data_IF_709738715520
#
_entry.id   IF_709738715520
#
_cell.length_a   1.000
_cell.length_b   1.000
_cell.length_c   1.000
_cell.angle_alpha   90.00
_cell.angle_beta   90.00
_cell.angle_gamma   90.00
#
_symmetry.space_group_name_H-M   'P 1'
#
loop_
_entity.id
_entity.type
_entity.pdbx_description
1 polymer ?
#
# COMPACT_ATOMS: atom_id res chain seq x y z
N UNK A 1 -8.79 14.72 -4.14
CA UNK A 1 -8.55 13.26 -4.29
C UNK A 1 -7.17 12.96 -4.31
N UNK A 2 -6.39 13.32 -5.48
CA UNK A 2 -5.39 12.47 -6.06
C UNK A 2 -3.94 12.76 -5.20
N UNK A 3 -4.09 14.29 -4.89
CA UNK A 3 -3.25 14.94 -4.50
C UNK A 3 -2.75 14.10 -2.64
N UNK A 4 -3.93 13.69 -2.09
CA UNK A 4 -4.25 13.47 -1.19
C UNK A 4 -3.17 11.96 -1.10
N UNK A 5 -4.01 11.11 -2.41
CA UNK A 5 -2.94 9.47 -2.16
C UNK A 5 -1.93 9.49 -2.59
N UNK A 6 -1.37 10.82 -3.21
CA UNK A 6 -0.15 11.02 -3.13
C UNK A 6 0.87 11.37 -2.02
N UNK A 7 0.08 11.83 -1.42
CA UNK A 7 0.88 11.99 0.26
C UNK A 7 1.19 11.28 0.80
N UNK A 8 -0.03 10.25 1.04
CA UNK A 8 -0.05 9.15 1.52
C UNK A 8 0.61 7.94 1.21
N UNK A 9 1.12 7.85 -0.42
CA UNK A 9 1.66 6.65 -0.64
C UNK A 9 3.15 7.38 -0.29
N UNK A 10 3.53 8.72 -0.48
CA UNK A 10 5.02 9.23 -0.18
C UNK A 10 5.14 9.10 1.26
N UNK A 11 4.59 9.24 2.28
CA UNK A 11 4.59 9.15 3.57
C UNK A 11 4.93 7.78 3.68
N UNK A 12 5.13 6.15 2.93
CA UNK A 12 5.45 5.26 3.21
C UNK A 12 6.92 5.45 2.65
N UNK A 13 7.30 6.50 1.74
CA UNK A 13 8.98 5.87 1.21
C UNK A 13 9.51 5.77 2.01
N UNK A 14 9.96 6.35 3.18
CA UNK A 14 11.10 5.91 3.81
C UNK A 14 11.12 4.42 4.72
N UNK A 15 9.83 3.53 4.30
CA UNK A 15 9.83 2.61 5.20
C UNK A 15 10.39 1.96 3.70
N UNK A 16 11.40 2.11 3.01
CA UNK A 16 11.25 1.56 1.31
C UNK A 16 12.73 1.60 1.67
N UNK A 17 13.98 0.84 1.15
CA UNK A 17 15.37 1.35 0.99
C UNK A 17 15.28 1.39 -0.49
N UNK A 18 14.78 0.59 -1.35
CA UNK A 18 14.72 0.85 -2.55
C UNK A 18 13.67 1.17 -3.46
N UNK A 19 13.55 2.11 -4.27
CA UNK A 19 12.85 2.82 -4.90
C UNK A 19 11.88 1.87 -5.94
N UNK A 20 12.44 0.74 -6.69
CA UNK A 20 11.81 0.13 -7.12
C UNK A 20 10.71 -0.87 -6.35
N UNK A 21 11.43 -0.68 -5.50
CA UNK A 21 10.01 -2.04 -4.37
C UNK A 21 8.94 -0.70 -3.96
N UNK A 22 9.60 0.60 -3.45
CA UNK A 22 8.06 1.22 -3.31
C UNK A 22 7.27 1.90 -4.23
N UNK A 23 7.45 1.70 -5.53
CA UNK A 23 6.94 1.77 -6.67
C UNK A 23 5.71 0.71 -6.78
N UNK A 24 6.21 -0.56 -6.67
CA UNK A 24 5.92 -1.78 -6.67
C UNK A 24 4.37 -1.81 -5.71
N UNK A 25 4.62 -1.14 -4.62
CA UNK A 25 3.82 -0.85 -3.39
C UNK A 25 2.87 -0.08 -4.07
N UNK A 26 3.35 0.89 -4.18
CA UNK A 26 1.99 2.23 -4.63
C UNK A 26 1.59 1.72 -6.07
N UNK A 27 1.85 0.93 -6.93
CA UNK A 27 1.11 0.32 -8.30
C UNK A 27 0.11 -1.18 -7.08
N UNK A 28 0.43 -1.66 -6.36
CA UNK A 28 -0.29 -2.58 -5.15
C UNK A 28 -1.62 -2.09 -4.78
N UNK A 29 -1.32 -0.66 -3.94
CA UNK A 29 -1.82 -0.08 -3.40
C UNK A 29 -2.86 0.77 -4.68
N UNK A 30 -2.86 1.27 -5.72
CA UNK A 30 -3.50 2.01 -6.32
C UNK A 30 -4.41 0.53 -7.57
N UNK A 31 -4.02 -0.15 -7.32
CA UNK A 31 -4.50 -1.55 -8.41
C UNK A 31 -6.06 -2.05 -6.91
N UNK A 32 -5.50 -1.98 -5.91
CA UNK A 32 -6.94 -2.41 -4.98
C UNK A 32 -8.00 -0.93 -4.44
N UNK A 33 -7.53 0.34 -5.01
CA UNK A 33 -8.31 1.00 -5.07
C UNK A 33 -9.02 1.52 -6.63
N UNK A 34 -8.43 0.36 -7.66
CA UNK A 34 -9.13 0.67 -8.60
C UNK A 34 -9.91 -0.39 -9.55
N UNK A 35 -9.63 -1.50 -8.85
CA UNK A 35 -10.29 -3.16 -9.36
C UNK A 35 -11.36 -3.47 -8.14
N UNK A 36 -12.43 -3.64 -8.89
CA UNK A 36 -13.58 -4.22 -8.21
C UNK A 36 -13.17 -6.16 -7.92
N UNK A 37 -12.50 -6.64 -8.15
CA UNK A 37 -11.86 -8.29 -8.19
C UNK A 37 -10.13 -8.09 -7.76
N UNK A 38 -9.73 -8.11 -7.17
CA UNK A 38 -8.37 -8.63 -7.33
C UNK A 38 -8.06 -9.90 -6.27
N UNK A 39 -8.14 -11.32 -7.44
CA UNK A 39 -7.60 -12.37 -6.80
C UNK A 39 -6.61 -13.10 -6.12
N UNK A 40 -5.88 -12.47 -6.93
CA UNK A 40 -4.26 -12.51 -6.81
C UNK A 40 -2.93 -11.61 -7.63
N UNK A 41 -1.70 -12.08 -7.50
CA UNK A 41 -0.76 -11.19 -8.40
C UNK A 41 -1.20 -11.60 -9.90
N UNK A 42 -1.54 -12.91 -10.15
CA UNK A 42 -1.87 -12.59 -11.82
C UNK A 42 -3.72 -11.79 -12.10
N UNK A 43 -3.90 -11.19 -11.45
CA UNK A 43 -5.35 -10.60 -11.29
C UNK A 43 -4.30 -8.76 -11.25
N UNK A 44 -3.93 -8.78 -10.81
CA UNK A 44 -3.07 -7.56 -10.77
C UNK A 44 -2.23 -7.15 -11.74
N UNK A 45 -1.54 -8.58 -12.75
CA UNK A 45 -0.90 -8.43 -13.77
C UNK A 45 -1.50 -8.02 -15.11
N UNK A 46 -2.66 -8.60 -14.75
CA UNK A 46 -4.01 -8.38 -16.23
C UNK A 46 -4.19 -6.83 -15.76
N UNK A 47 -5.07 -6.24 -14.03
CA UNK A 47 -5.27 -5.14 -14.20
C UNK A 47 -4.39 -4.05 -14.63
N UNK A 48 -2.82 -3.82 -14.66
CA UNK A 48 -2.03 -3.28 -14.84
C UNK A 48 -1.36 -3.16 -16.22
N UNK A 49 -2.24 -4.95 -17.46
CA UNK A 49 -1.74 -5.06 -18.29
C UNK A 49 0.00 -5.51 -18.74
N UNK A 50 0.49 -6.58 -17.48
CA UNK A 50 1.91 -6.72 -17.14
C UNK A 50 1.86 -8.10 -17.58
N UNK A 51 3.13 -8.57 -18.43
CA UNK A 51 3.37 -9.81 -18.61
C UNK A 51 3.86 -10.61 -17.47
N UNK A 52 4.69 -11.81 -18.14
CA UNK A 52 5.44 -12.52 -16.99
C UNK A 52 6.52 -12.04 -16.27
N UNK A 53 7.09 -10.98 -16.83
CA UNK A 53 8.12 -10.11 -15.86
C UNK A 53 7.46 -9.35 -14.90
N UNK A 54 6.38 -8.14 -15.25
CA UNK A 54 5.36 -7.89 -13.94
C UNK A 54 5.37 -8.96 -12.55
N UNK A 55 4.66 -10.11 -13.19
CA UNK A 55 4.32 -11.38 -12.27
C UNK A 55 5.27 -11.10 -11.42
N UNK A 56 6.91 -12.11 -11.90
CA UNK A 56 7.72 -12.05 -10.87
C UNK A 56 7.99 -10.89 -10.59
N UNK A 57 8.08 -9.50 -10.70
CA UNK A 57 8.42 -8.65 -10.01
C UNK A 57 7.82 -8.10 -8.53
N UNK A 58 6.34 -8.68 -8.55
CA UNK A 58 5.47 -8.62 -7.83
C UNK A 58 5.41 -9.89 -6.70
N UNK A 59 6.15 -10.79 -7.36
CA UNK A 59 6.72 -12.59 -6.15
C UNK A 59 7.76 -12.03 -5.44
N UNK A 60 8.57 -11.11 -6.25
CA UNK A 60 9.78 -10.59 -6.02
C UNK A 60 9.79 -9.64 -4.36
N UNK A 61 8.69 -8.62 -4.66
CA UNK A 61 8.25 -7.72 -3.76
C UNK A 61 8.00 -8.31 -2.43
N UNK A 62 7.01 -9.06 -2.86
CA UNK A 62 6.32 -9.87 -1.86
C UNK A 62 7.46 -10.80 -0.37
N UNK A 63 8.74 -11.16 -1.46
CA UNK A 63 9.47 -11.67 -0.36
C UNK A 63 10.43 -10.71 0.01
N UNK A 64 10.27 -9.72 -0.45
CA UNK A 64 11.26 -8.68 -0.57
C UNK A 64 11.85 -8.09 1.31
N UNK A 65 13.00 -8.15 1.47
CA UNK A 65 13.73 -7.85 2.86
C UNK A 65 14.16 -5.93 2.57
N UNK A 66 13.51 -5.60 1.12
CA UNK A 66 13.56 -4.32 1.38
C UNK A 66 12.25 -3.43 1.79
N UNK A 67 11.88 -4.06 2.59
CA UNK A 67 10.55 -3.23 3.39
C UNK A 67 10.53 -4.66 4.79
N UNK A 68 9.78 -4.29 6.24
CA UNK A 68 9.47 -5.07 7.33
C UNK A 68 8.18 -4.79 7.10
N UNK A 69 7.09 -6.29 7.42
CA UNK A 69 5.76 -6.17 7.62
C UNK A 69 5.62 -5.22 8.99
N UNK A 70 6.02 -5.09 9.86
CA UNK A 70 6.19 -4.37 10.78
C UNK A 70 6.23 -2.84 11.28
N UNK A 71 7.44 -2.24 10.18
CA UNK A 71 7.39 -1.27 9.39
C UNK A 71 6.35 -0.57 9.15
N UNK A 72 6.02 -1.45 7.78
CA UNK A 72 4.89 -0.65 7.38
C UNK A 72 3.22 -0.81 8.14
N UNK A 73 3.35 -1.66 9.34
CA UNK A 73 1.94 -1.84 10.06
C UNK A 73 2.22 -0.82 11.09
N UNK A 74 3.49 -0.40 11.32
CA UNK A 74 3.80 1.20 12.35
C UNK A 74 3.52 2.57 11.60
N UNK A 75 3.81 2.21 10.10
CA UNK A 75 3.53 3.27 9.34
C UNK A 75 2.18 3.70 8.87
N UNK A 76 1.48 2.69 8.74
CA UNK A 76 -0.16 2.67 9.13
C UNK A 76 -0.64 3.25 10.25
N UNK A 77 -0.20 2.68 11.13
CA UNK A 77 -0.86 3.10 12.62
C UNK A 77 -0.58 4.37 12.75
N UNK A 78 0.35 5.40 12.39
CA UNK A 78 0.79 6.33 12.58
C UNK A 78 0.46 7.75 11.54
N UNK A 79 0.20 6.73 9.99
CA UNK A 79 -0.64 7.48 9.08
C UNK A 79 -2.30 8.03 9.57
N UNK A 80 -2.85 6.58 10.05
CA UNK A 80 -4.20 6.92 10.35
C UNK A 80 -4.41 7.73 11.46
N UNK A 81 -3.72 7.52 12.36
CA UNK A 81 -3.62 8.42 13.92
C UNK A 81 -3.63 10.15 13.09
N UNK A 82 -2.76 9.70 12.36
CA UNK A 82 -2.49 11.68 12.04
C UNK A 82 -3.69 11.88 10.89
N UNK A 83 -4.70 11.22 10.48
CA UNK A 83 -5.49 11.68 9.52
C UNK A 83 -7.02 11.81 10.71
N UNK A 84 -6.68 12.02 12.29
CA UNK A 84 -7.75 12.84 13.00
C UNK A 84 -9.49 12.24 12.72
N UNK A 85 -9.74 11.09 11.87
CA UNK A 85 -10.80 10.67 11.05
C UNK A 85 -11.07 9.76 12.83
N UNK A 86 -10.88 9.73 14.28
CA UNK A 86 -10.98 9.21 15.01
C UNK A 86 -12.27 9.72 15.57
N UNK A 87 -13.58 9.01 15.33
CA UNK A 87 -14.65 9.66 16.07
C UNK A 87 -14.67 8.78 17.57
N UNK A 88 -14.88 9.68 19.13
CA UNK A 88 -15.01 9.30 19.79
C UNK A 88 -16.36 8.77 20.16
N UNK A 89 -16.08 7.47 20.20
CA UNK A 89 -17.98 6.60 20.81
C UNK A 89 -17.82 6.43 22.29
N UNK A 90 -18.17 7.09 23.32
CA UNK A 90 -18.53 6.43 24.56
C UNK A 90 -17.11 6.45 24.86
N UNK A 91 -15.88 7.49 24.38
CA UNK A 91 -14.81 7.67 25.52
C UNK A 91 -13.44 6.94 24.77
N UNK A 92 -13.88 5.95 24.04
CA UNK A 92 -13.25 4.91 23.11
C UNK A 92 -13.09 5.32 21.63
N UNK A 93 -11.62 5.40 21.41
CA UNK A 93 -11.25 5.51 19.89
C UNK A 93 -11.73 4.36 19.28
N UNK A 94 -12.92 4.29 18.77
CA UNK A 94 -13.83 3.63 17.32
C UNK A 94 -13.65 3.79 16.13
N UNK A 95 -13.13 3.00 15.24
CA UNK A 95 -13.37 3.53 13.19
C UNK A 95 -14.96 3.62 12.99
N UNK A 96 -14.90 4.22 11.99
CA UNK A 96 -16.40 3.94 11.62
C UNK A 96 -16.58 3.49 10.73
#
# INVERSE_FOLDING_TARGET
MLTYIYKALYSFRDAFSRNSTWLLFCMIVLGFMGADEIIGISSFCRFWGLGGNGYHSFLNFFRSSAYSLEGLMFFRGSFVLAQNETVRVQGRAVRH
#
